data_IF_635708695637
#
_entry.id   IF_635708695637
#
_cell.length_a   1.000
_cell.length_b   1.000
_cell.length_c   1.000
_cell.angle_alpha   90.00
_cell.angle_beta   90.00
_cell.angle_gamma   90.00
#
_symmetry.space_group_name_H-M   'P 1'
#
loop_
_entity.id
_entity.type
_entity.pdbx_description
1 polymer ?
#
# COMPACT_ATOMS: atom_id res chain seq x y z
N UNK A 1 -7.93 -11.22 7.32
CA UNK A 1 -7.15 -10.42 6.32
C UNK A 1 -5.52 -11.51 5.81
N UNK A 2 -5.58 -11.91 5.08
CA UNK A 2 -4.46 -12.65 4.05
C UNK A 2 -3.69 -12.02 3.78
N UNK A 3 -2.50 -12.08 4.03
CA UNK A 3 -1.11 -11.61 3.46
C UNK A 3 -0.62 -12.18 2.50
N UNK A 4 -0.48 -11.51 1.03
CA UNK A 4 0.16 -12.34 0.22
C UNK A 4 1.39 -12.15 0.02
N UNK A 5 2.04 -12.95 -0.88
CA UNK A 5 3.55 -13.19 -1.16
C UNK A 5 4.06 -12.09 -1.75
N UNK A 6 5.30 -11.49 -1.82
CA UNK A 6 5.89 -10.13 -2.13
C UNK A 6 5.84 -10.40 -3.57
N UNK A 7 5.87 -11.73 -3.93
CA UNK A 7 6.38 -11.74 -5.71
C UNK A 7 4.93 -11.80 -6.03
N UNK A 8 3.76 -11.47 -5.64
CA UNK A 8 2.90 -11.37 -6.05
C UNK A 8 2.24 -9.66 -6.01
N UNK A 9 3.30 -8.92 -5.87
CA UNK A 9 2.96 -7.40 -5.95
C UNK A 9 2.93 -7.10 -7.21
N UNK A 10 1.73 -6.39 -7.32
CA UNK A 10 0.92 -5.71 -8.53
C UNK A 10 1.23 -4.21 -8.48
N UNK A 11 1.47 -3.30 -9.93
CA UNK A 11 1.67 -2.07 -9.77
C UNK A 11 1.02 -1.37 -9.57
N UNK A 12 0.82 -0.28 -8.41
CA UNK A 12 -0.03 1.06 -8.84
C UNK A 12 -1.24 0.97 -7.48
N UNK A 13 -0.72 0.09 -6.17
CA UNK A 13 -1.24 -0.32 -5.13
C UNK A 13 -0.89 0.28 -3.74
N UNK A 14 -1.67 0.30 -2.82
CA UNK A 14 -1.20 1.12 -1.99
C UNK A 14 -1.50 0.00 -1.16
N UNK A 15 -0.30 -0.31 -0.40
CA UNK A 15 -0.35 -1.51 0.55
C UNK A 15 0.30 -1.49 1.74
N UNK A 16 0.04 -2.27 2.94
CA UNK A 16 1.13 -2.58 3.86
C UNK A 16 1.93 -3.43 3.82
N UNK A 17 3.35 -3.39 3.91
CA UNK A 17 4.15 -4.25 3.94
C UNK A 17 4.31 -5.42 5.54
N UNK A 18 4.65 -6.57 5.10
CA UNK A 18 5.29 -7.11 6.41
C UNK A 18 6.56 -7.68 5.93
N UNK A 19 7.21 -7.55 7.33
CA UNK A 19 8.68 -7.92 7.36
C UNK A 19 8.92 -9.04 8.00
N UNK A 20 9.58 -10.20 8.46
CA UNK A 20 9.87 -11.58 9.02
C UNK A 20 10.48 -11.32 10.21
N UNK A 21 11.35 -10.10 10.08
CA UNK A 21 12.14 -9.70 11.34
C UNK A 21 10.90 -9.68 12.30
N UNK A 22 10.47 -9.79 13.14
CA UNK A 22 9.39 -9.20 14.56
C UNK A 22 9.67 -8.08 14.86
N UNK A 23 10.77 -7.39 14.89
CA UNK A 23 10.99 -5.89 15.06
C UNK A 23 10.74 -4.86 14.30
N UNK A 24 10.80 -5.91 13.18
CA UNK A 24 9.99 -4.36 12.26
C UNK A 24 8.75 -3.80 11.87
N UNK A 25 8.65 -2.89 11.77
CA UNK A 25 7.11 -2.20 11.82
C UNK A 25 6.49 -2.23 10.27
N UNK A 26 4.95 -2.94 10.25
CA UNK A 26 4.59 -3.29 9.11
C UNK A 26 4.30 -1.63 9.10
N UNK A 27 4.79 -1.43 7.34
CA UNK A 27 4.91 -0.25 6.86
C UNK A 27 3.92 0.14 5.45
N UNK A 28 3.36 1.54 5.53
CA UNK A 28 2.25 1.45 4.11
C UNK A 28 3.31 2.67 3.23
N UNK A 29 3.12 1.90 2.40
CA UNK A 29 4.01 2.17 0.84
C UNK A 29 3.28 2.18 -0.22
N UNK A 30 3.45 3.01 -1.43
CA UNK A 30 2.80 2.88 -3.14
C UNK A 30 3.79 2.42 -3.57
N UNK A 31 3.40 1.71 -4.43
CA UNK A 31 3.91 1.11 -5.69
C UNK A 31 3.57 1.58 -6.85
N UNK A 32 4.02 2.06 -7.61
CA UNK A 32 4.44 2.99 -8.77
C UNK A 32 3.84 2.33 -10.17
N UNK A 33 3.70 2.89 -10.77
CA UNK A 33 2.65 2.47 -12.21
C UNK A 33 4.11 1.72 -13.17
N UNK A 34 5.08 1.90 -12.64
CA UNK A 34 6.24 0.94 -13.13
C UNK A 34 6.62 0.12 -12.72
N UNK A 35 6.19 0.07 -11.40
CA UNK A 35 6.40 -1.19 -10.42
C UNK A 35 7.51 -0.77 -9.41
N UNK A 36 8.17 0.46 -9.56
CA UNK A 36 9.19 0.80 -8.61
C UNK A 36 8.24 1.31 -7.02
N UNK A 37 9.09 0.98 -6.01
CA UNK A 37 8.61 0.86 -4.93
C UNK A 37 8.71 2.05 -4.11
N UNK A 38 7.96 3.47 -3.67
CA UNK A 38 8.35 4.40 -3.32
C UNK A 38 8.21 3.58 -1.57
N UNK A 39 9.54 3.30 -1.16
CA UNK A 39 9.47 3.17 0.79
C UNK A 39 9.97 3.88 1.66
N UNK A 40 9.17 4.28 2.61
CA UNK A 40 10.27 5.34 3.73
C UNK A 40 11.53 4.93 4.18
N UNK A 41 11.89 5.71 4.45
CA UNK A 41 13.73 5.65 4.64
C UNK A 41 14.36 4.37 5.22
N UNK A 42 13.37 4.27 6.44
CA UNK A 42 13.59 3.61 7.22
C UNK A 42 13.76 1.88 7.09
N UNK A 43 12.91 1.42 5.80
CA UNK A 43 13.04 0.19 5.25
C UNK A 43 13.61 0.13 3.83
N UNK A 44 14.71 1.14 3.56
CA UNK A 44 14.90 1.40 1.96
C UNK A 44 16.61 0.18 2.16
N UNK A 45 16.66 -0.74 1.15
CA UNK A 45 17.75 -1.38 0.95
C UNK A 45 16.89 -2.91 1.90
N UNK A 46 15.93 -3.13 2.84
CA UNK A 46 15.18 -4.16 2.76
C UNK A 46 14.15 -4.86 2.26
N UNK A 47 14.02 -6.14 2.04
CA UNK A 47 12.99 -7.18 1.22
C UNK A 47 12.00 -7.24 2.26
N UNK A 48 11.16 -7.08 1.98
CA UNK A 48 9.57 -7.48 2.50
C UNK A 48 8.79 -8.75 1.95
N UNK A 49 8.05 -9.77 2.85
CA UNK A 49 7.80 -11.19 2.72
C UNK A 49 6.78 -11.14 2.28
N UNK A 50 5.92 -10.43 2.46
CA UNK A 50 4.39 -10.32 2.61
C UNK A 50 4.04 -8.95 2.23
N UNK A 51 2.67 -8.34 1.53
CA UNK A 51 2.10 -7.47 1.82
C UNK A 51 0.23 -7.53 1.76
N UNK A 52 -0.46 -6.56 1.69
CA UNK A 52 -1.64 -6.52 2.37
C UNK A 52 -2.26 -4.96 1.28
N UNK A 53 -3.35 -5.75 0.85
CA UNK A 53 -4.16 -4.46 0.06
C UNK A 53 -4.82 -3.44 0.97
N UNK A 54 -4.49 -2.13 1.19
CA UNK A 54 -5.29 -1.00 1.67
C UNK A 54 -6.31 -0.87 0.63
N UNK A 55 -6.70 -0.76 -0.90
CA UNK A 55 -7.51 -0.17 -2.13
C UNK A 55 -8.30 -0.59 -0.87
N UNK A 56 -9.12 -1.91 -0.78
CA UNK A 56 -10.40 -2.31 -0.36
C UNK A 56 -10.76 -1.24 0.80
N UNK A 57 -10.11 -1.02 1.60
CA UNK A 57 -10.74 0.23 2.75
C UNK A 57 -11.13 1.37 2.29
N UNK A 58 -10.41 2.26 1.05
CA UNK A 58 -10.67 3.14 0.26
C UNK A 58 -12.09 3.17 -0.61
N UNK A 59 -12.58 1.77 -1.15
CA UNK A 59 -13.57 1.66 -2.21
C UNK A 59 -14.14 2.26 -1.88
N UNK A 60 -14.99 2.92 -0.60
CA UNK A 60 -16.12 3.65 -0.13
C UNK A 60 -15.46 5.18 -0.79
N UNK A 61 -14.28 5.39 -0.12
CA UNK A 61 -13.80 6.84 0.03
C UNK A 61 -14.08 7.29 -1.20
N UNK A 62 -14.37 7.05 -2.56
CA UNK A 62 -13.63 7.81 -3.61
C UNK A 62 -15.23 8.50 -4.04
N UNK A 63 -15.93 8.06 -3.31
CA UNK A 63 -17.38 8.42 -3.91
C UNK A 63 -17.84 9.39 -2.80
N UNK A 64 -17.85 9.49 -1.63
CA UNK A 64 -17.18 10.85 -0.59
C UNK A 64 -16.96 11.69 -1.13
N UNK A 65 -15.22 11.16 -1.50
CA UNK A 65 -14.58 12.66 -2.46
C UNK A 65 -15.25 13.19 -3.61
N UNK A 66 -15.58 12.56 -4.06
CA UNK A 66 -16.84 13.17 -5.45
C UNK A 66 -17.41 13.42 -5.13
N UNK A 67 -17.84 13.61 -3.82
CA UNK A 67 -18.94 14.14 -3.62
C UNK A 67 -18.21 15.43 -3.09
N UNK A 68 -17.94 15.59 -2.05
CA UNK A 68 -16.91 16.80 -1.47
C UNK A 68 -16.66 17.52 -2.37
N UNK A 69 -15.87 17.01 -3.46
CA UNK A 69 -15.41 18.51 -4.84
C UNK A 69 -16.56 18.66 -5.50
N UNK A 70 -17.49 17.89 -6.06
CA UNK A 70 -19.12 18.55 -6.70
C UNK A 70 -19.60 19.28 -6.01
N UNK A 71 -19.66 19.84 -4.35
CA UNK A 71 -20.65 20.02 -3.59
C UNK A 71 -19.11 21.91 -3.27
N UNK A 72 -18.26 21.62 -3.59
CA UNK A 72 -18.02 22.87 -3.71
C UNK A 72 -17.70 23.78 -5.02
N UNK A 73 -18.01 23.35 -6.11
CA UNK A 73 -18.10 23.86 -7.32
C UNK A 73 -19.66 24.53 -7.76
#
# INVERSE_FOLDING_TARGET
MNWYPIEALEPGKLVVLHFRDETAPQCVGYVERDGVCGWPEKVTGRRPDGWLDLSSLFSGMTTEIRRAVAATL
#
